data_IF_809010175895
#
_entry.id   IF_809010175895
#
_cell.length_a   1.000
_cell.length_b   1.000
_cell.length_c   1.000
_cell.angle_alpha   90.00
_cell.angle_beta   90.00
_cell.angle_gamma   90.00
#
_symmetry.space_group_name_H-M   'P 1'
#
loop_
_entity.id
_entity.type
_entity.pdbx_description
1 polymer ?
#
# COMPACT_ATOMS: atom_id res chain seq x y z
N UNK A 1 1.98 31.53 37.76
CA UNK A 1 0.15 31.84 38.13
C UNK A 1 -0.92 30.96 37.72
N UNK A 2 -1.44 30.27 38.58
CA UNK A 2 -2.03 28.80 38.76
C UNK A 2 -3.25 29.27 37.61
N UNK A 3 -2.99 28.19 36.85
CA UNK A 3 -4.54 27.95 36.06
C UNK A 3 -5.59 27.51 36.73
N UNK A 4 -6.80 28.52 37.46
CA UNK A 4 -7.42 27.93 38.37
C UNK A 4 -9.02 27.05 37.43
N UNK A 5 -9.24 26.90 36.67
CA UNK A 5 -9.69 25.86 35.68
C UNK A 5 -9.43 24.35 35.97
N UNK A 6 -8.66 23.62 36.84
CA UNK A 6 -8.03 22.24 36.91
C UNK A 6 -8.43 21.01 38.15
N UNK A 7 -9.22 22.05 38.36
CA UNK A 7 -9.84 21.25 40.19
C UNK A 7 -10.56 21.16 40.31
N UNK A 8 -11.87 20.49 39.42
CA UNK A 8 -12.86 19.90 39.62
C UNK A 8 -13.34 18.28 38.77
N UNK A 9 -12.34 17.96 38.04
CA UNK A 9 -12.55 16.10 37.43
C UNK A 9 -11.72 15.29 38.34
N UNK A 10 -12.41 14.36 39.41
CA UNK A 10 -11.60 13.46 40.25
C UNK A 10 -11.29 12.31 39.32
N UNK A 11 -10.83 12.36 37.67
CA UNK A 11 -10.82 11.22 36.60
C UNK A 11 -9.40 12.59 36.59
N UNK A 12 -8.61 12.44 36.42
CA UNK A 12 -7.35 12.60 36.14
C UNK A 12 -6.59 11.35 35.75
N UNK A 13 -7.04 11.17 33.97
CA UNK A 13 -5.78 10.20 33.93
C UNK A 13 -4.59 11.28 33.39
N UNK A 14 -3.10 10.40 34.25
CA UNK A 14 -2.07 11.08 34.17
C UNK A 14 -1.79 11.21 32.49
N UNK A 15 -1.40 12.76 31.79
CA UNK A 15 -0.93 12.41 30.52
C UNK A 15 0.60 12.83 30.86
N UNK A 16 1.28 12.02 29.80
CA UNK A 16 2.81 12.52 29.25
C UNK A 16 3.33 13.11 29.96
N UNK A 17 4.28 12.52 31.33
CA UNK A 17 5.19 13.39 31.76
C UNK A 17 6.19 13.13 30.84
N UNK A 18 6.80 14.73 30.55
CA UNK A 18 8.14 14.67 29.64
C UNK A 18 9.04 14.60 30.87
N UNK A 19 9.58 13.76 31.05
CA UNK A 19 11.04 13.30 32.08
C UNK A 19 11.96 14.78 32.49
N UNK A 20 12.32 15.07 30.62
CA UNK A 20 13.34 16.29 30.48
C UNK A 20 12.93 17.75 30.90
N UNK A 21 12.00 17.94 30.82
CA UNK A 21 10.75 19.43 30.76
C UNK A 21 9.65 19.57 31.80
N UNK A 22 9.13 18.11 32.59
CA UNK A 22 8.31 18.48 33.37
C UNK A 22 6.89 19.11 32.99
N UNK A 23 6.88 18.83 31.66
CA UNK A 23 5.94 19.59 31.04
C UNK A 23 4.47 18.73 31.15
N UNK A 24 3.15 19.12 31.84
CA UNK A 24 1.72 17.97 31.60
C UNK A 24 0.80 18.84 30.67
N UNK A 25 0.88 18.26 29.69
CA UNK A 25 -0.04 18.79 28.48
C UNK A 25 -1.31 18.08 29.22
N UNK A 26 -2.47 18.98 29.27
CA UNK A 26 -3.84 18.19 29.15
C UNK A 26 -4.38 18.28 28.04
N UNK A 27 -5.25 16.79 27.24
CA UNK A 27 -6.10 16.65 26.63
C UNK A 27 -7.27 16.84 26.98
N UNK A 28 -8.12 17.72 26.32
CA UNK A 28 -9.32 17.39 26.26
C UNK A 28 -9.74 15.64 26.37
N UNK A 29 -10.42 15.17 26.60
CA UNK A 29 -11.48 14.08 26.41
C UNK A 29 -12.54 14.27 25.55
N UNK A 30 -12.75 13.37 24.47
CA UNK A 30 -13.92 13.71 23.69
C UNK A 30 -14.97 12.86 24.76
N UNK A 31 -16.05 13.39 25.17
CA UNK A 31 -16.83 12.73 26.21
C UNK A 31 -17.76 11.18 25.51
N UNK A 32 -17.42 11.12 24.07
CA UNK A 32 -18.12 10.14 23.81
C UNK A 32 -16.59 8.46 23.50
N UNK A 33 -15.69 8.92 24.37
CA UNK A 33 -15.22 7.76 24.42
C UNK A 33 -14.99 6.94 25.75
N UNK A 34 -16.09 7.46 27.14
CA UNK A 34 -16.17 6.92 27.81
C UNK A 34 -17.16 6.65 28.34
N UNK A 35 -18.13 6.27 26.84
CA UNK A 35 -19.61 5.44 27.41
C UNK A 35 -19.16 3.47 27.52
N UNK A 36 -18.12 2.77 27.50
CA UNK A 36 -17.62 2.04 27.42
C UNK A 36 -16.84 1.40 28.62
N UNK A 37 -17.06 1.77 30.08
CA UNK A 37 -16.37 1.97 31.43
C UNK A 37 -15.10 0.86 31.38
N UNK A 38 -15.68 -0.20 30.84
CA UNK A 38 -14.66 -1.81 31.40
C UNK A 38 -13.19 -2.68 30.24
N UNK A 39 -12.45 -1.12 29.27
CA UNK A 39 -11.48 -2.35 28.51
C UNK A 39 -10.48 -0.61 28.62
N UNK A 40 -9.90 -0.46 29.12
CA UNK A 40 -9.02 0.93 28.94
C UNK A 40 -7.83 -0.33 29.38
N UNK A 41 -7.23 -0.68 28.37
CA UNK A 41 -5.43 -0.72 28.37
C UNK A 41 -5.16 0.60 28.38
N UNK A 42 -4.23 0.82 29.70
CA UNK A 42 -3.01 2.04 29.68
C UNK A 42 -1.79 1.52 28.77
N UNK A 43 -1.51 1.85 27.34
CA UNK A 43 -0.33 1.90 26.82
C UNK A 43 0.54 2.71 26.53
N UNK A 44 1.39 2.99 27.24
CA UNK A 44 2.26 4.07 27.64
C UNK A 44 3.61 3.95 26.17
N UNK A 45 2.78 4.89 25.02
CA UNK A 45 3.72 5.08 24.00
C UNK A 45 4.85 6.36 24.59
N UNK A 46 6.09 5.79 24.28
CA UNK A 46 7.53 6.09 24.31
C UNK A 46 7.73 6.67 23.15
N UNK A 47 7.73 7.90 23.43
CA UNK A 47 8.03 8.78 21.82
C UNK A 47 9.23 9.20 22.37
N UNK A 48 10.22 8.86 21.42
CA UNK A 48 11.76 9.26 21.56
C UNK A 48 11.50 10.06 19.82
N UNK A 49 11.78 11.42 20.39
CA UNK A 49 12.21 12.34 19.23
C UNK A 49 13.47 11.93 18.34
N UNK A 50 13.58 11.01 17.44
CA UNK A 50 14.81 10.81 16.90
C UNK A 50 14.45 12.10 15.65
N UNK A 51 14.94 13.22 15.46
CA UNK A 51 15.31 14.15 14.37
C UNK A 51 16.59 12.97 13.39
N UNK A 52 15.92 13.26 11.68
CA UNK A 52 16.39 12.16 10.77
C UNK A 52 17.67 12.75 10.86
N UNK A 53 19.10 12.39 11.87
CA UNK A 53 20.45 12.17 11.32
C UNK A 53 20.60 12.28 9.56
N UNK A 54 21.84 12.79 8.87
CA UNK A 54 21.83 12.60 8.18
C UNK A 54 21.90 11.46 7.12
N UNK A 55 22.59 10.48 8.20
CA UNK A 55 22.85 8.80 8.37
C UNK A 55 21.15 8.41 7.98
N UNK A 56 20.46 8.44 8.45
CA UNK A 56 18.76 7.82 8.29
C UNK A 56 18.42 8.20 6.78
N UNK A 57 18.66 9.65 6.45
CA UNK A 57 18.02 10.21 5.22
C UNK A 57 19.24 9.12 4.01
N UNK A 58 20.40 9.25 4.05
CA UNK A 58 21.10 8.79 3.19
C UNK A 58 20.52 7.26 3.48
N UNK A 59 20.10 6.29 4.43
CA UNK A 59 19.73 4.90 4.23
C UNK A 59 18.43 4.80 3.71
N UNK A 60 17.79 5.67 4.14
CA UNK A 60 16.44 5.73 3.52
C UNK A 60 16.20 5.63 1.93
N UNK A 61 17.23 6.87 1.55
CA UNK A 61 17.12 6.96 0.25
C UNK A 61 18.27 5.71 -0.51
N UNK A 62 19.04 4.92 0.14
CA UNK A 62 19.47 3.75 -0.33
C UNK A 62 18.30 2.99 -0.67
N UNK A 63 17.39 2.59 0.22
CA UNK A 63 16.35 2.15 0.83
C UNK A 63 15.84 1.87 -0.56
N UNK A 64 15.12 3.29 -1.16
CA UNK A 64 14.75 3.85 -2.40
C UNK A 64 15.02 3.45 -3.47
N UNK A 65 15.98 3.46 -3.64
CA UNK A 65 16.50 3.45 -4.61
C UNK A 65 16.93 1.70 -4.86
N UNK A 66 16.82 0.81 -3.87
CA UNK A 66 16.62 -0.34 -4.09
C UNK A 66 15.15 -1.14 -4.40
N UNK A 67 14.19 -0.18 -3.67
CA UNK A 67 13.32 -0.63 -4.35
C UNK A 67 12.54 -0.30 -5.63
N UNK A 68 13.20 0.63 -6.16
CA UNK A 68 12.71 1.14 -7.87
C UNK A 68 13.71 0.28 -8.69
N UNK A 69 14.87 -0.20 -8.59
CA UNK A 69 15.51 -1.67 -8.77
C UNK A 69 14.58 -2.76 -8.74
N UNK A 70 13.90 -3.15 -7.97
CA UNK A 70 13.30 -4.51 -7.46
C UNK A 70 11.92 -4.17 -8.39
N UNK A 71 11.37 -3.02 -8.47
CA UNK A 71 10.42 -2.53 -8.85
C UNK A 71 10.30 -2.96 -10.58
N UNK A 72 11.79 -2.41 -10.83
CA UNK A 72 12.34 -2.89 -12.59
C UNK A 72 12.52 -3.72 -12.66
N UNK A 73 12.66 -4.78 -11.98
CA UNK A 73 12.79 -6.30 -12.40
C UNK A 73 11.72 -6.88 -12.25
N UNK A 74 10.82 -6.70 -11.43
CA UNK A 74 9.17 -7.25 -11.28
C UNK A 74 8.24 -6.84 -12.62
N UNK A 75 8.71 -5.48 -13.29
CA UNK A 75 8.14 -4.76 -14.40
C UNK A 75 8.88 -6.11 -15.83
N UNK A 76 9.89 -6.08 -15.79
CA UNK A 76 11.00 -7.36 -16.83
C UNK A 76 10.30 -8.46 -17.01
N UNK A 77 10.19 -8.91 -15.85
CA UNK A 77 9.57 -10.18 -15.75
C UNK A 77 7.91 -10.82 -15.70
N UNK A 78 7.47 -9.63 -15.30
CA UNK A 78 5.63 -9.69 -16.18
C UNK A 78 5.75 -9.43 -17.26
N UNK A 79 6.53 -8.33 -18.12
CA UNK A 79 6.49 -8.29 -19.32
C UNK A 79 6.98 -9.47 -20.45
N UNK A 80 8.06 -10.93 -19.44
CA UNK A 80 8.48 -11.97 -19.93
C UNK A 80 7.34 -13.09 -19.78
N UNK A 81 6.54 -12.45 -18.71
CA UNK A 81 5.27 -13.91 -18.51
C UNK A 81 4.34 -13.86 -19.81
N UNK A 82 3.98 -12.27 -19.88
CA UNK A 82 3.01 -12.33 -20.87
C UNK A 82 3.49 -12.43 -22.12
N UNK A 83 4.71 -12.51 -22.45
CA UNK A 83 5.31 -12.52 -24.15
C UNK A 83 5.03 -13.82 -24.12
N UNK A 84 5.70 -14.86 -22.82
CA UNK A 84 5.89 -16.53 -22.76
C UNK A 84 4.51 -17.02 -22.67
N UNK A 85 3.16 -16.46 -22.44
CA UNK A 85 1.54 -16.70 -22.58
C UNK A 85 0.97 -16.89 -23.85
N UNK A 86 1.49 -15.56 -24.72
CA UNK A 86 0.94 -15.07 -25.73
C UNK A 86 1.93 -16.40 -26.80
N UNK A 87 2.79 -16.22 -26.87
CA UNK A 87 3.60 -17.54 -27.64
C UNK A 87 2.79 -18.62 -27.17
N UNK A 88 2.47 -19.36 -26.22
CA UNK A 88 2.00 -20.38 -25.98
C UNK A 88 0.55 -20.63 -26.32
N UNK A 89 -0.57 -19.46 -26.38
CA UNK A 89 -1.53 -19.48 -27.22
C UNK A 89 -1.34 -19.50 -28.46
N UNK A 90 -0.58 -18.69 -29.32
CA UNK A 90 -0.16 -18.83 -30.65
C UNK A 90 0.10 -20.27 -31.03
N UNK A 91 1.12 -20.91 -30.59
CA UNK A 91 1.21 -22.28 -30.65
C UNK A 91 0.07 -23.44 -30.47
N UNK A 92 -0.65 -23.22 -29.59
CA UNK A 92 -2.24 -23.58 -29.32
C UNK A 92 -2.79 -23.17 -30.70
N UNK A 93 -3.33 -22.16 -30.83
CA UNK A 93 -3.93 -21.58 -31.73
C UNK A 93 -3.28 -22.38 -33.31
N UNK A 94 -2.57 -22.52 -33.89
CA UNK A 94 -1.82 -23.25 -35.16
C UNK A 94 -2.07 -24.93 -35.01
N UNK A 95 -1.98 -24.95 -33.75
CA UNK A 95 -2.19 -26.66 -33.61
C UNK A 95 -3.81 -27.01 -34.30
N UNK A 96 -4.42 -26.07 -33.54
CA UNK A 96 -5.99 -25.93 -33.36
C UNK A 96 -6.15 -26.22 -35.13
N UNK A 97 -5.55 -24.96 -35.52
CA UNK A 97 -5.78 -24.52 -37.35
C UNK A 97 -5.45 -25.85 -37.81
N UNK A 98 -4.38 -26.84 -37.62
CA UNK A 98 -4.03 -27.97 -38.33
C UNK A 98 -5.06 -28.66 -38.18
N UNK A 99 -5.28 -29.36 -37.02
CA UNK A 99 -6.30 -30.16 -36.72
C UNK A 99 -7.82 -30.00 -37.62
N UNK A 100 -8.13 -28.88 -37.93
CA UNK A 100 -9.20 -28.49 -38.46
C UNK A 100 -9.05 -28.88 -40.05
N UNK A 101 -7.57 -28.33 -40.71
CA UNK A 101 -7.43 -28.61 -41.89
C UNK A 101 -7.65 -30.29 -42.15
N UNK A 102 -6.98 -30.53 -41.04
CA UNK A 102 -7.03 -32.51 -41.22
C UNK A 102 -8.23 -32.77 -41.33
N UNK A 103 -9.24 -32.60 -40.44
CA UNK A 103 -10.60 -33.00 -40.25
C UNK A 103 -11.44 -32.84 -41.75
N UNK A 104 -11.22 -31.14 -42.20
CA UNK A 104 -11.56 -31.03 -43.00
C UNK A 104 -11.34 -31.49 -44.81
N UNK A 105 -9.87 -31.98 -44.48
CA UNK A 105 -9.78 -32.61 -45.55
C UNK A 105 -9.82 -34.30 -46.01
N UNK A 106 -10.54 -34.97 -44.22
CA UNK A 106 -10.82 -36.20 -44.23
C UNK A 106 -12.64 -35.81 -44.39
N UNK A 107 -13.38 -34.98 -44.22
CA UNK A 107 -14.26 -35.25 -44.87
C UNK A 107 -14.60 -34.49 -46.57
N UNK A 108 -13.88 -33.93 -46.91
CA UNK A 108 -13.87 -33.64 -48.48
C UNK A 108 -13.31 -35.25 -49.11
N UNK A 109 -12.26 -36.02 -48.52
CA UNK A 109 -11.94 -37.32 -48.60
C UNK A 109 -13.36 -38.28 -48.80
N UNK A 110 -14.10 -38.04 -47.90
CA UNK A 110 -15.32 -39.01 -47.54
C UNK A 110 -16.51 -38.82 -48.36
N UNK A 111 -16.53 -37.24 -48.71
CA UNK A 111 -17.33 -36.81 -49.56
C UNK A 111 -17.14 -37.57 -50.93
N UNK A 112 -15.94 -37.46 -51.38
CA UNK A 112 -15.48 -37.65 -52.55
C UNK A 112 -15.61 -39.10 -52.96
N UNK A 113 -15.64 -39.73 -51.63
CA UNK A 113 -15.41 -41.42 -51.91
C UNK A 113 -17.12 -41.79 -51.69
N UNK A 114 -17.77 -40.68 -51.04
CA UNK A 114 -19.53 -41.31 -51.14
C UNK A 114 -20.12 -41.22 -52.39
N UNK A 115 -19.46 -40.08 -53.56
CA UNK A 115 -19.56 -39.55 -54.39
C UNK A 115 -19.60 -40.89 -55.48
N UNK A 116 -18.17 -41.16 -55.56
CA UNK A 116 -18.05 -42.78 -56.15
C UNK A 116 -18.33 -44.11 -55.88
N UNK A 117 -18.45 -44.08 -54.50
CA UNK A 117 -19.76 -44.90 -54.36
C UNK A 117 -21.11 -45.14 -54.60
N UNK A 118 -21.51 -43.80 -54.84
CA UNK A 118 -22.93 -43.89 -55.49
C UNK A 118 -22.84 -43.92 -57.19
N UNK A 119 -21.46 -43.53 -57.58
CA UNK A 119 -21.29 -43.75 -59.08
C UNK A 119 -20.84 -44.90 -59.53
N UNK A 120 -20.37 -46.37 -58.60
CA UNK A 120 -19.82 -47.50 -59.01
C UNK A 120 -21.30 -48.62 -58.65
N UNK A 121 -21.69 -49.27 -58.80
CA UNK A 121 -22.40 -50.29 -58.67
C UNK A 121 -22.08 -51.17 -59.53
N UNK A 122 -20.96 -51.63 -58.39
CA UNK A 122 -20.07 -53.25 -58.37
C UNK A 122 -20.20 -54.00 -56.97
N UNK A 123 -20.52 -54.95 -56.81
CA UNK A 123 -20.72 -55.89 -55.69
C UNK A 123 -19.84 -54.73 -54.58
N UNK A 124 -20.29 -53.95 -53.98
CA UNK A 124 -20.33 -53.60 -52.28
C UNK A 124 -19.86 -55.25 -51.47
N UNK A 125 -19.03 -55.36 -50.93
CA UNK A 125 -17.83 -55.78 -49.94
C UNK A 125 -18.75 -55.45 -48.18
N UNK A 126 -20.13 -56.12 -48.44
CA UNK A 126 -20.88 -55.44 -47.39
C UNK A 126 -20.12 -55.54 -45.73
N UNK A 127 -19.46 -57.02 -45.86
CA UNK A 127 -18.87 -57.33 -44.79
C UNK A 127 -17.60 -56.66 -44.29
N UNK A 128 -16.99 -56.16 -45.51
CA UNK A 128 -16.03 -55.26 -45.05
C UNK A 128 -16.05 -53.57 -44.78
N UNK A 129 -17.39 -53.22 -45.15
CA UNK A 129 -17.41 -51.84 -44.75
C UNK A 129 -18.16 -52.02 -43.60
N UNK A 130 -19.06 -53.24 -43.05
CA UNK A 130 -19.35 -53.53 -41.62
C UNK A 130 -18.65 -53.49 -40.82
N UNK A 131 -17.49 -54.45 -40.63
CA UNK A 131 -16.00 -54.38 -39.80
C UNK A 131 -15.51 -52.96 -39.55
N UNK A 132 -15.54 -51.91 -41.24
CA UNK A 132 -15.27 -50.51 -40.95
C UNK A 132 -15.75 -49.39 -40.05
N UNK A 133 -16.93 -49.84 -40.06
CA UNK A 133 -18.16 -49.09 -38.94
C UNK A 133 -18.22 -49.09 -38.05
N UNK A 134 -18.22 -50.59 -37.72
CA UNK A 134 -18.17 -51.38 -36.49
C UNK A 134 -16.47 -50.63 -35.72
N UNK A 135 -15.80 -50.63 -36.30
CA UNK A 135 -14.48 -50.25 -35.98
C UNK A 135 -14.39 -48.69 -35.53
N UNK A 136 -14.85 -47.98 -36.51
CA UNK A 136 -15.00 -46.47 -36.45
C UNK A 136 -16.28 -45.73 -35.36
N UNK A 137 -17.12 -46.21 -35.20
CA UNK A 137 -18.25 -46.39 -33.84
C UNK A 137 -17.39 -46.62 -32.72
N UNK A 138 -16.77 -47.84 -32.76
CA UNK A 138 -15.92 -48.29 -31.17
C UNK A 138 -14.35 -47.14 -31.21
N UNK A 139 -13.94 -46.51 -32.40
CA UNK A 139 -13.05 -45.57 -32.36
C UNK A 139 -13.74 -44.05 -31.45
N UNK A 140 -14.50 -43.50 -32.24
CA UNK A 140 -15.78 -42.50 -31.75
C UNK A 140 -15.46 -42.74 -30.15
N UNK A 141 -16.17 -44.10 -30.14
CA UNK A 141 -16.66 -43.79 -28.60
C UNK A 141 -15.61 -43.87 -27.33
N UNK A 142 -14.24 -44.23 -27.69
CA UNK A 142 -13.69 -43.36 -26.53
C UNK A 142 -13.09 -42.64 -27.01
N UNK A 143 -12.99 -41.41 -28.57
CA UNK A 143 -12.43 -40.41 -28.50
C UNK A 143 -13.40 -39.49 -27.81
N UNK A 144 -15.20 -39.62 -27.62
CA UNK A 144 -16.23 -39.04 -27.00
C UNK A 144 -15.76 -39.06 -26.02
N UNK A 145 -15.30 -40.15 -24.94
CA UNK A 145 -15.07 -40.32 -24.06
C UNK A 145 -13.80 -39.51 -22.73
N UNK A 146 -12.82 -39.79 -23.73
CA UNK A 146 -11.38 -38.59 -23.61
C UNK A 146 -12.00 -37.29 -23.44
N UNK A 147 -13.21 -36.77 -24.35
CA UNK A 147 -13.18 -35.60 -24.83
C UNK A 147 -14.42 -34.79 -23.39
N UNK A 148 -15.16 -36.05 -23.74
CA UNK A 148 -15.73 -35.97 -21.70
C UNK A 148 -14.81 -35.78 -20.73
N UNK A 149 -13.96 -36.28 -20.49
CA UNK A 149 -12.57 -36.60 -19.19
C UNK A 149 -11.55 -35.14 -19.69
N UNK A 150 -11.52 -34.75 -20.83
CA UNK A 150 -10.51 -33.42 -20.60
C UNK A 150 -11.47 -32.12 -20.64
N UNK A 151 -12.70 -32.54 -20.51
CA UNK A 151 -14.13 -31.40 -20.67
C UNK A 151 -14.03 -30.89 -18.80
N UNK A 152 -14.33 -32.34 -18.29
CA UNK A 152 -14.06 -32.22 -16.94
C UNK A 152 -13.22 -32.06 -15.86
N UNK A 153 -11.42 -31.83 -16.54
CA UNK A 153 -10.27 -31.52 -16.14
C UNK A 153 -10.74 -29.90 -16.41
N UNK A 154 -10.81 -29.34 -17.57
CA UNK A 154 -11.08 -28.26 -17.89
C UNK A 154 -11.49 -27.58 -16.85
N UNK A 155 -13.52 -27.86 -16.68
CA UNK A 155 -14.21 -27.69 -16.25
C UNK A 155 -13.72 -27.18 -14.17
N UNK A 156 -12.79 -28.29 -13.62
CA UNK A 156 -11.79 -28.15 -12.15
C UNK A 156 -11.18 -27.07 -12.33
N UNK A 157 -10.25 -27.05 -13.28
CA UNK A 157 -9.18 -25.85 -13.70
C UNK A 157 -9.89 -24.24 -13.61
N UNK A 158 -10.83 -24.55 -14.54
CA UNK A 158 -11.37 -22.84 -14.29
C UNK A 158 -12.08 -22.56 -13.03
N UNK A 159 -12.95 -23.77 -11.99
CA UNK A 159 -13.28 -23.20 -10.91
C UNK A 159 -12.07 -22.96 -9.93
N UNK A 160 -10.94 -23.74 -9.94
CA UNK A 160 -9.69 -23.36 -9.47
C UNK A 160 -9.12 -21.98 -9.66
N UNK A 161 -8.99 -21.38 -10.60
CA UNK A 161 -8.54 -20.00 -11.12
C UNK A 161 -9.97 -18.78 -10.96
N UNK A 162 -11.07 -19.16 -10.95
CA UNK A 162 -11.84 -18.57 -10.21
C UNK A 162 -11.86 -17.94 -8.41
N UNK A 163 -11.59 -18.97 -8.12
CA UNK A 163 -11.55 -19.20 -6.66
C UNK A 163 -10.04 -18.34 -6.57
N UNK A 164 -8.97 -18.59 -7.46
CA UNK A 164 -8.05 -17.69 -6.90
C UNK A 164 -8.05 -16.41 -7.49
N UNK A 165 -8.99 -15.83 -8.78
CA UNK A 165 -8.54 -14.65 -8.74
C UNK A 165 -10.18 -13.62 -7.63
N UNK A 166 -10.83 -14.39 -6.93
CA UNK A 166 -11.60 -13.51 -6.22
C UNK A 166 -11.13 -13.60 -4.69
N UNK A 167 -9.99 -14.37 -4.68
CA UNK A 167 -9.09 -14.02 -3.54
C UNK A 167 -7.83 -13.05 -3.73
N UNK A 168 -7.53 -12.91 -4.89
CA UNK A 168 -6.65 -12.12 -5.74
C UNK A 168 -7.46 -10.91 -5.04
N UNK A 169 -8.50 -10.27 -6.22
CA UNK A 169 -9.23 -9.09 -5.78
C UNK A 169 -9.86 -8.49 -4.37
N UNK A 170 -9.91 -9.93 -3.59
CA UNK A 170 -10.08 -9.44 -1.90
C UNK A 170 -8.73 -9.34 -1.27
N UNK A 171 -7.52 -9.62 -1.47
CA UNK A 171 -6.50 -8.91 -1.40
C UNK A 171 -5.77 -7.11 -2.00
N UNK A 172 -6.22 -7.20 -3.53
CA UNK A 172 -5.80 -5.99 -3.72
C UNK A 172 -6.92 -4.94 -2.97
N UNK A 173 -8.31 -5.02 -2.57
CA UNK A 173 -9.07 -4.52 -2.39
C UNK A 173 -8.90 -3.98 -0.37
N UNK A 174 -8.04 -4.93 0.15
CA UNK A 174 -7.39 -4.46 1.14
C UNK A 174 -6.20 -4.01 1.06
N UNK A 175 -4.95 -3.81 0.02
CA UNK A 175 -3.99 -3.04 -0.54
C UNK A 175 -4.35 -1.33 -0.21
N UNK A 176 -6.09 -1.19 -1.55
CA UNK A 176 -6.22 -0.33 -1.65
C UNK A 176 -6.49 0.50 -0.53
N UNK A 177 -7.15 -0.11 0.43
CA UNK A 177 -7.44 0.66 1.68
C UNK A 177 -6.28 0.57 2.39
N UNK A 178 -5.42 0.38 2.63
CA UNK A 178 -4.29 0.11 3.39
C UNK A 178 -3.74 1.40 2.56
N UNK A 179 -3.34 1.55 1.34
CA UNK A 179 -2.99 3.05 0.72
C UNK A 179 -3.96 4.35 1.22
N UNK A 180 -5.24 4.24 1.13
CA UNK A 180 -5.92 5.15 0.97
C UNK A 180 -5.96 5.73 2.71
N UNK A 181 -6.23 4.78 3.87
CA UNK A 181 -5.64 5.28 5.29
C UNK A 181 -3.92 5.70 5.10
N UNK A 182 -3.24 5.51 4.67
CA UNK A 182 -1.45 5.94 4.78
C UNK A 182 -1.62 7.19 4.18
N UNK A 183 -2.21 7.45 2.52
CA UNK A 183 -1.98 9.03 2.43
C UNK A 183 -3.13 9.90 3.56
N UNK A 184 -3.90 9.78 3.82
CA UNK A 184 -4.75 10.40 5.32
C UNK A 184 -3.67 10.46 6.50
N UNK A 185 -3.20 9.37 6.79
CA UNK A 185 -2.14 9.78 7.82
C UNK A 185 -0.97 10.58 7.01
N UNK A 186 -0.83 10.53 6.30
CA UNK A 186 0.80 11.51 5.61
C UNK A 186 0.03 12.80 5.04
N UNK A 187 -1.39 13.32 5.23
CA UNK A 187 -1.77 14.57 5.06
C UNK A 187 -2.05 15.16 6.21
N UNK A 188 -2.34 14.37 7.31
CA UNK A 188 -2.28 14.84 8.81
C UNK A 188 -0.86 14.67 8.84
N UNK A 189 -0.14 14.36 8.77
CA UNK A 189 1.46 14.65 9.36
C UNK A 189 2.07 15.52 8.60
N UNK A 190 1.73 15.94 7.29
CA UNK A 190 1.83 17.12 6.76
C UNK A 190 1.29 18.45 6.63
N UNK A 191 0.30 18.68 7.43
CA UNK A 191 -0.03 19.79 8.05
C UNK A 191 0.04 20.05 9.60
N UNK A 192 0.11 18.70 10.13
CA UNK A 192 1.17 18.91 11.69
C UNK A 192 2.73 19.61 11.00
N UNK A 193 3.22 18.92 10.23
CA UNK A 193 4.13 19.44 9.91
C UNK A 193 5.03 21.15 9.84
N UNK A 194 3.90 21.30 8.84
CA UNK A 194 3.89 22.81 8.23
C UNK A 194 3.10 23.88 9.71
N UNK A 195 2.25 23.14 10.22
CA UNK A 195 2.42 24.49 11.85
C UNK A 195 3.35 24.47 12.80
N UNK A 196 4.30 23.35 13.01
CA UNK A 196 5.23 23.07 13.85
C UNK A 196 6.58 24.23 12.75
N UNK A 197 6.35 24.27 11.83
CA UNK A 197 7.13 25.19 11.13
C UNK A 197 7.31 26.42 11.04
N UNK A 198 5.73 26.92 10.98
CA UNK A 198 5.32 28.03 11.25
C UNK A 198 5.19 28.52 12.79
N UNK A 199 4.99 27.73 13.75
CA UNK A 199 5.56 27.85 15.08
C UNK A 199 7.20 28.12 15.94
N UNK A 200 7.60 27.26 14.87
CA UNK A 200 9.25 27.46 14.85
C UNK A 200 9.62 29.09 14.35
N UNK A 201 9.14 29.33 13.46
CA UNK A 201 9.45 30.61 12.50
C UNK A 201 9.15 32.12 13.60
N UNK A 202 7.86 31.41 14.08
CA UNK A 202 7.48 32.59 14.91
C UNK A 202 8.62 32.88 16.29
N UNK A 203 8.36 31.61 17.24
CA UNK A 203 9.83 31.53 18.09
C UNK A 203 10.95 32.48 17.87
N UNK A 204 11.45 32.08 16.31
CA UNK A 204 12.97 32.58 15.90
C UNK A 204 12.87 34.24 16.23
N UNK A 205 11.29 34.78 15.40
CA UNK A 205 11.27 35.87 15.40
C UNK A 205 11.29 36.93 17.00
N UNK A 206 10.09 36.11 17.60
CA UNK A 206 10.38 36.76 18.97
C UNK A 206 11.90 36.58 20.19
N UNK A 207 12.25 35.43 19.22
CA UNK A 207 14.17 35.52 19.78
C UNK A 207 14.72 36.95 19.27
N UNK A 208 14.53 36.89 18.09
CA UNK A 208 15.68 38.13 17.59
C UNK A 208 14.82 39.61 18.25
N UNK A 209 13.42 39.74 18.38
CA UNK A 209 13.31 40.95 19.08
C UNK A 209 13.77 40.98 20.98
N UNK A 210 13.65 39.91 21.09
CA UNK A 210 14.24 39.56 22.92
C UNK A 210 15.52 39.93 22.72
N UNK A 211 16.44 39.87 21.67
CA UNK A 211 18.03 40.05 21.12
C UNK A 211 18.03 41.59 21.28
N UNK A 212 17.11 42.10 20.14
CA UNK A 212 17.19 43.74 20.14
C UNK A 212 16.60 44.28 20.97
N UNK A 213 15.78 44.04 22.07
CA UNK A 213 15.33 44.56 23.24
C UNK A 213 16.85 44.61 24.38
N UNK A 214 17.44 43.63 24.53
CA UNK A 214 18.73 43.17 25.31
C UNK A 214 19.50 44.30 25.33
N UNK A 215 19.94 44.33 23.68
CA UNK A 215 21.04 45.23 23.50
C UNK A 215 21.06 46.73 23.17
N UNK A 216 19.15 46.81 23.49
CA UNK A 216 19.52 47.98 23.70
C UNK A 216 19.09 48.49 25.35
N UNK A 217 18.84 47.60 26.17
CA UNK A 217 19.32 47.73 27.49
C UNK A 217 20.47 48.06 27.79
N UNK A 218 21.57 47.20 27.31
CA UNK A 218 22.89 46.66 27.47
C UNK A 218 23.39 48.21 26.94
N UNK A 219 23.65 48.84 25.60
CA UNK A 219 23.57 50.46 25.63
C UNK A 219 23.16 51.46 26.35
N UNK A 220 22.16 51.55 26.89
CA UNK A 220 21.58 52.29 27.70
C UNK A 220 22.27 52.09 29.10
N UNK A 221 22.69 50.87 29.46
CA UNK A 221 23.03 50.60 31.12
C UNK A 221 24.97 51.04 30.59
N UNK A 222 25.52 50.48 29.74
CA UNK A 222 26.77 51.21 29.32
C UNK A 222 26.56 53.09 28.94
N UNK A 223 26.16 53.46 28.53
CA UNK A 223 25.58 54.78 28.82
C UNK A 223 25.42 55.56 30.07
N UNK A 224 24.46 55.26 30.62
CA UNK A 224 24.04 56.03 31.76
C UNK A 224 24.20 54.96 33.28
N UNK A 225 25.17 53.90 33.29
CA UNK A 225 25.40 52.82 34.41
C UNK A 225 25.87 53.52 35.45
N UNK A 226 27.18 54.63 35.09
CA UNK A 226 27.94 55.34 35.92
C UNK A 226 26.87 56.84 36.95
N UNK A 227 25.97 57.47 35.86
CA UNK A 227 24.99 58.14 36.40
C UNK A 227 23.98 57.27 37.23
N UNK A 228 23.60 56.24 36.82
CA UNK A 228 22.73 55.22 37.98
C UNK A 228 23.34 55.19 39.15
N UNK A 229 24.63 54.51 39.45
CA UNK A 229 25.49 54.28 40.54
C UNK A 229 25.95 55.22 41.33
N UNK A 230 26.14 56.86 40.78
CA UNK A 230 26.37 58.24 41.52
C UNK A 230 24.67 57.87 42.25
N UNK A 231 23.66 58.29 41.32
CA UNK A 231 22.21 58.45 41.72
C UNK A 231 21.86 57.56 42.93
N UNK A 232 22.54 56.11 42.97
CA UNK A 232 21.87 55.16 44.00
C UNK A 232 22.58 55.39 45.39
N UNK A 233 23.84 56.03 45.19
CA UNK A 233 24.79 56.22 46.09
C UNK A 233 24.27 57.23 47.21
N UNK A 234 23.89 58.02 46.50
CA UNK A 234 23.37 59.61 47.17
C UNK A 234 22.18 58.96 47.65
N UNK A 235 21.03 58.58 47.31
CA UNK A 235 19.77 58.10 47.59
C UNK A 235 20.35 56.99 48.85
N UNK A 236 21.42 56.25 49.23
CA UNK A 236 21.65 55.82 50.59
C UNK A 236 21.91 56.17 51.60
N UNK A 237 22.55 57.63 51.52
CA UNK A 237 23.49 58.84 52.23
C UNK A 237 22.01 59.50 52.41
N UNK A 238 20.85 59.30 51.80
CA UNK A 238 19.84 60.39 52.07
C UNK A 238 18.35 59.71 53.28
N UNK A 239 18.86 58.17 53.08
CA UNK A 239 18.03 57.10 54.07
C UNK A 239 18.89 56.71 55.60
N UNK A 240 20.04 57.45 55.32
CA UNK A 240 20.69 56.79 56.70
C UNK A 240 20.88 58.35 57.54
N UNK A 241 20.38 59.11 57.44
CA UNK A 241 20.00 60.73 58.24
C UNK A 241 18.91 60.33 58.57
#
# INVERSE_FOLDING_TARGET
MNYSKCSSCNQNIPILNCKTCQLILCFFCDENLHSQKHNHLTTTLIFSSQFPTQSYQNNLNQTIQIKKLELQQLKDKEQQIAKNYQDKMLQAQKKYEQQINLLEQRLQQASTFMDQMQNQVEDLDVDKMQNELESLDKSLKIDIKKAEEEQTILLEKTQKVDQLLERLKKATDIEQQQIQKMNEVLTVFKACSEQLQKEKDLLMLDNEKLIGEVEIFAKFFDENGALLEELSKGKNEQLQQ
#
